data_IF_093545616614
#
_entry.id   IF_093545616614
#
_cell.length_a   1.000
_cell.length_b   1.000
_cell.length_c   1.000
_cell.angle_alpha   90.00
_cell.angle_beta   90.00
_cell.angle_gamma   90.00
#
_symmetry.space_group_name_H-M   'P 1'
#
loop_
_entity.id
_entity.type
_entity.pdbx_description
1 polymer ?
#
# COMPACT_ATOMS: atom_id res chain seq x y z
N UNK A 1 32.59 66.31 -58.50
CA UNK A 1 33.10 65.60 -59.73
C UNK A 1 32.60 64.28 -59.79
N UNK A 2 31.79 64.41 -60.33
CA UNK A 2 31.31 63.11 -61.65
C UNK A 2 32.01 62.66 -62.68
N UNK A 3 32.07 61.87 -63.30
CA UNK A 3 31.15 60.70 -63.54
C UNK A 3 31.66 58.95 -63.72
N UNK A 4 30.43 58.54 -63.09
CA UNK A 4 29.69 57.59 -63.95
C UNK A 4 30.73 56.94 -65.54
N UNK A 5 30.84 55.64 -65.69
CA UNK A 5 31.08 55.42 -67.08
C UNK A 5 30.22 53.82 -67.39
N UNK A 6 29.07 53.56 -67.79
CA UNK A 6 28.33 52.48 -68.35
C UNK A 6 29.67 51.51 -69.04
N UNK A 7 29.16 49.87 -69.41
CA UNK A 7 28.82 49.62 -70.94
C UNK A 7 29.55 48.32 -70.94
N UNK A 8 28.51 47.50 -71.42
CA UNK A 8 28.37 46.41 -72.02
C UNK A 8 30.17 45.77 -72.32
N UNK A 9 30.03 44.24 -73.01
CA UNK A 9 29.14 43.78 -74.40
C UNK A 9 29.31 42.01 -73.75
N UNK A 10 28.03 41.36 -73.99
CA UNK A 10 28.25 40.04 -74.53
C UNK A 10 29.25 38.99 -75.25
N UNK A 11 29.17 37.69 -74.36
CA UNK A 11 29.16 36.57 -75.93
C UNK A 11 28.98 35.11 -74.36
N UNK A 12 28.08 34.51 -75.14
CA UNK A 12 28.58 33.20 -74.98
C UNK A 12 28.99 32.61 -76.38
N UNK A 13 29.71 31.27 -76.28
CA UNK A 13 28.56 29.92 -76.44
C UNK A 13 29.12 28.83 -75.81
N UNK A 14 28.48 27.52 -75.79
CA UNK A 14 29.16 26.41 -75.65
C UNK A 14 29.34 25.54 -74.72
N UNK A 15 28.77 24.52 -74.10
CA UNK A 15 28.09 22.80 -74.11
C UNK A 15 29.73 22.34 -72.87
N UNK A 16 29.83 21.44 -72.45
CA UNK A 16 28.87 20.01 -72.42
C UNK A 16 28.95 20.08 -70.83
N UNK A 17 28.27 19.22 -70.00
CA UNK A 17 28.08 18.11 -69.30
C UNK A 17 29.25 17.70 -68.27
N UNK A 18 28.96 17.92 -67.00
CA UNK A 18 29.00 16.77 -66.30
C UNK A 18 28.63 16.73 -64.58
N UNK A 19 28.43 15.58 -63.79
CA UNK A 19 28.25 16.12 -62.69
C UNK A 19 27.53 16.85 -61.78
N UNK A 20 26.57 16.65 -61.53
CA UNK A 20 25.26 17.16 -60.12
C UNK A 20 26.36 16.58 -59.12
N UNK A 21 26.88 17.41 -58.18
CA UNK A 21 27.24 17.05 -56.79
C UNK A 21 26.08 16.65 -55.58
N UNK A 22 26.84 15.77 -54.54
CA UNK A 22 26.03 16.02 -53.74
C UNK A 22 26.60 16.17 -52.38
N UNK A 23 25.98 17.37 -51.60
CA UNK A 23 26.54 17.95 -50.57
C UNK A 23 25.89 17.02 -49.17
N UNK A 24 26.81 16.54 -48.35
CA UNK A 24 25.84 16.52 -47.11
C UNK A 24 25.07 17.21 -46.74
N UNK A 25 23.79 17.15 -46.21
CA UNK A 25 23.30 18.00 -45.28
C UNK A 25 23.58 17.39 -43.82
N UNK A 26 24.32 18.34 -42.95
CA UNK A 26 24.22 17.98 -41.70
C UNK A 26 23.12 18.53 -40.93
N UNK A 27 22.12 17.72 -40.62
CA UNK A 27 20.96 18.52 -39.81
C UNK A 27 21.08 18.30 -38.14
N UNK A 28 21.71 19.01 -37.82
CA UNK A 28 21.60 19.65 -36.32
C UNK A 28 20.50 18.74 -35.37
N UNK A 29 20.11 17.74 -34.80
CA UNK A 29 18.86 17.21 -33.40
C UNK A 29 18.97 18.22 -32.74
N UNK A 30 18.35 18.99 -32.32
CA UNK A 30 18.25 19.76 -31.01
C UNK A 30 17.06 19.29 -30.31
N UNK A 31 17.67 18.75 -29.19
CA UNK A 31 17.01 17.41 -28.01
C UNK A 31 16.56 18.62 -27.66
N UNK A 32 14.78 18.63 -27.41
CA UNK A 32 13.98 18.87 -26.61
C UNK A 32 14.20 17.81 -25.27
N UNK A 33 14.66 18.36 -24.19
CA UNK A 33 14.66 17.14 -22.64
C UNK A 33 13.31 17.31 -22.49
N UNK A 34 12.18 16.80 -22.28
CA UNK A 34 10.59 16.37 -21.69
C UNK A 34 11.14 16.26 -20.37
N UNK A 35 10.71 16.78 -19.26
CA UNK A 35 11.21 16.48 -17.63
C UNK A 35 10.42 15.08 -17.39
N UNK A 36 11.21 14.17 -17.03
CA UNK A 36 10.74 12.62 -16.45
C UNK A 36 10.02 13.15 -15.21
N UNK A 37 8.80 13.08 -15.07
CA UNK A 37 7.97 12.72 -13.78
C UNK A 37 8.17 11.29 -13.33
N UNK A 38 8.82 11.55 -12.11
CA UNK A 38 9.48 10.24 -11.17
C UNK A 38 7.89 9.81 -11.00
N UNK A 39 7.59 8.42 -11.14
CA UNK A 39 6.34 8.05 -11.06
C UNK A 39 6.87 7.23 -9.76
N UNK A 40 6.60 7.54 -8.61
CA UNK A 40 6.52 7.49 -6.90
C UNK A 40 6.54 5.39 -7.55
N UNK A 41 7.41 5.27 -6.99
CA UNK A 41 7.49 3.99 -6.61
C UNK A 41 6.34 2.83 -5.66
N UNK A 42 5.62 1.99 -5.94
CA UNK A 42 4.32 1.42 -4.80
C UNK A 42 5.86 1.41 -3.71
N UNK A 43 5.00 1.45 -2.63
CA UNK A 43 6.07 0.71 -1.61
C UNK A 43 5.45 -0.57 -1.51
N UNK A 44 7.21 -0.62 -0.73
CA UNK A 44 7.86 -2.20 -0.12
C UNK A 44 6.99 -2.85 0.50
N UNK A 45 6.49 -4.39 0.09
CA UNK A 45 5.48 -5.34 0.92
C UNK A 45 6.34 -5.21 2.10
N UNK A 46 5.25 -4.93 3.22
CA UNK A 46 5.53 -5.70 4.70
C UNK A 46 5.55 -7.12 4.89
N UNK A 47 6.90 -6.91 5.75
CA UNK A 47 7.32 -8.55 6.14
C UNK A 47 7.06 -8.56 7.80
N UNK A 48 7.11 -9.30 8.27
CA UNK A 48 7.76 -10.09 9.83
C UNK A 48 8.33 -11.01 9.69
N UNK A 49 9.74 -10.97 10.04
CA UNK A 49 10.52 -12.10 10.45
C UNK A 49 11.02 -12.56 8.66
N UNK A 50 10.68 -11.96 7.49
CA UNK A 50 11.03 -12.36 6.40
C UNK A 50 9.65 -12.72 5.81
N UNK A 51 8.70 -12.91 6.18
CA UNK A 51 6.85 -13.74 6.31
C UNK A 51 6.00 -12.35 5.83
N UNK A 52 5.91 -12.05 4.71
CA UNK A 52 4.64 -10.84 4.16
C UNK A 52 3.19 -11.37 4.03
N UNK A 53 2.22 -10.79 3.16
CA UNK A 53 0.81 -11.24 2.91
C UNK A 53 1.27 -12.24 1.52
N UNK A 54 -0.14 -12.75 1.46
CA UNK A 54 -0.22 -13.98 0.33
C UNK A 54 0.27 -13.60 -0.81
N UNK A 55 1.18 -13.42 -1.97
CA UNK A 55 1.54 -12.87 -3.49
C UNK A 55 0.26 -13.40 -4.52
N UNK A 56 -0.29 -14.56 -3.81
CA UNK A 56 -1.11 -15.02 -5.41
C UNK A 56 -2.62 -14.07 -4.74
N UNK A 57 -2.72 -12.95 -3.53
CA UNK A 57 -4.04 -12.76 -3.30
C UNK A 57 -4.25 -11.64 -4.51
N UNK A 58 -5.82 -11.59 -5.35
CA UNK A 58 -5.91 -10.50 -6.23
C UNK A 58 -5.92 -9.19 -5.29
N UNK A 59 -6.37 -9.15 -4.14
CA UNK A 59 -6.51 -8.06 -3.71
C UNK A 59 -5.50 -7.64 -2.25
N UNK A 60 -5.23 -6.68 -2.09
CA UNK A 60 -4.42 -6.04 -0.68
C UNK A 60 -4.49 -4.84 -0.30
N UNK A 61 -4.32 -4.77 0.91
CA UNK A 61 -4.26 -3.34 1.01
C UNK A 61 -3.19 -2.93 2.27
N UNK A 62 -1.91 -1.84 1.77
CA UNK A 62 -1.65 -1.43 2.46
C UNK A 62 -1.52 0.30 3.11
N UNK A 63 -1.54 0.76 4.50
CA UNK A 63 -1.59 1.61 4.89
C UNK A 63 -0.73 2.03 6.13
N UNK A 64 -0.27 3.16 6.41
CA UNK A 64 0.32 3.64 7.36
C UNK A 64 0.09 4.82 8.57
N UNK A 65 0.45 4.81 9.55
CA UNK A 65 0.33 6.26 10.18
C UNK A 65 1.21 6.57 11.73
N UNK A 66 1.63 7.71 11.73
CA UNK A 66 2.49 8.47 12.55
C UNK A 66 1.47 8.33 14.02
N UNK A 67 1.85 7.54 15.10
CA UNK A 67 1.63 7.65 16.18
C UNK A 67 2.44 8.60 17.18
N UNK A 68 1.86 9.76 17.64
CA UNK A 68 2.71 10.58 19.53
C UNK A 68 2.61 9.81 20.50
N UNK A 69 3.03 8.52 20.48
CA UNK A 69 3.39 7.74 21.82
C UNK A 69 3.97 7.00 21.68
N UNK A 70 4.84 6.75 23.40
CA UNK A 70 5.60 5.39 22.98
C UNK A 70 5.48 3.81 22.20
N UNK A 71 6.35 3.46 21.72
CA UNK A 71 6.80 1.90 21.30
C UNK A 71 5.77 0.84 22.27
N UNK A 72 6.53 1.30 23.49
CA UNK A 72 5.81 0.29 24.28
C UNK A 72 4.41 0.36 24.50
N UNK A 73 3.77 1.82 24.27
CA UNK A 73 2.19 1.46 24.85
C UNK A 73 1.45 1.22 23.53
N UNK A 74 1.87 1.79 22.11
CA UNK A 74 1.77 1.46 21.08
C UNK A 74 1.60 -0.39 20.57
N UNK A 75 2.32 -1.12 20.75
CA UNK A 75 2.67 -2.49 20.88
C UNK A 75 2.01 -2.95 21.73
N UNK A 76 1.91 -2.30 22.98
CA UNK A 76 0.88 -3.07 24.17
C UNK A 76 -0.42 -3.15 24.05
N UNK A 77 -1.27 -1.46 23.07
CA UNK A 77 -2.58 -1.66 22.86
C UNK A 77 -2.67 -2.57 21.68
N UNK A 78 -1.75 -2.52 20.70
CA UNK A 78 -1.55 -3.35 19.55
C UNK A 78 -2.41 -5.06 19.80
N UNK A 79 -0.83 -5.47 20.68
CA UNK A 79 -0.71 -6.71 20.63
C UNK A 79 -1.70 -8.05 22.19
N UNK A 80 -2.09 -6.68 22.92
CA UNK A 80 -3.04 -6.98 24.08
C UNK A 80 -4.51 -7.28 23.36
N UNK A 81 -4.30 -7.96 22.63
CA UNK A 81 -5.79 -8.62 22.07
C UNK A 81 -7.14 -8.78 22.74
N UNK A 82 -6.60 -9.11 23.80
CA UNK A 82 -8.10 -9.64 25.14
C UNK A 82 -8.68 -8.31 25.10
N UNK A 83 -7.77 -6.62 25.36
CA UNK A 83 -8.64 -5.30 25.36
C UNK A 83 -8.77 -4.48 24.01
N UNK A 84 -9.30 -5.63 23.07
CA UNK A 84 -9.49 -4.93 21.65
C UNK A 84 -10.55 -4.20 21.36
N UNK A 85 -11.49 -4.79 22.44
CA UNK A 85 -12.87 -4.22 22.34
C UNK A 85 -13.27 -3.21 22.95
N UNK A 86 -12.21 -2.37 23.92
CA UNK A 86 -12.11 -1.46 24.90
C UNK A 86 -11.94 0.08 24.04
N UNK A 87 -11.35 -0.31 22.91
CA UNK A 87 -10.36 0.64 22.27
C UNK A 87 -10.88 0.79 20.40
N UNK A 88 -10.72 -0.65 20.03
CA UNK A 88 -11.37 -0.39 18.41
C UNK A 88 -12.80 -0.94 18.36
N UNK A 89 -13.39 0.20 17.56
CA UNK A 89 -14.81 0.04 17.28
C UNK A 89 -15.65 -0.73 16.55
N UNK A 90 -14.78 -1.93 15.82
CA UNK A 90 -15.18 -2.62 15.26
C UNK A 90 -15.18 -3.68 15.98
N UNK A 91 -14.26 -3.86 16.53
CA UNK A 91 -14.06 -5.18 17.56
C UNK A 91 -15.30 -5.38 18.46
N UNK A 92 -16.50 -5.92 18.17
CA UNK A 92 -17.41 -6.31 19.21
C UNK A 92 -16.93 -7.35 19.85
N UNK A 93 -16.59 -8.75 19.82
CA UNK A 93 -15.92 -9.54 21.20
C UNK A 93 -14.71 -10.00 20.74
N UNK A 94 -13.51 -10.39 21.77
CA UNK A 94 -12.74 -10.68 21.47
C UNK A 94 -12.62 -11.98 22.66
N UNK A 95 -11.90 -13.14 22.20
CA UNK A 95 -11.36 -14.30 23.61
C UNK A 95 -10.44 -15.20 22.63
N UNK A 96 -9.25 -15.00 23.64
CA UNK A 96 -8.08 -15.62 23.07
C UNK A 96 -8.24 -17.26 23.86
N UNK A 97 -7.61 -18.07 22.25
CA UNK A 97 -7.63 -19.61 22.55
C UNK A 97 -7.12 -20.27 22.64
N UNK A 98 -5.41 -19.42 23.42
CA UNK A 98 -4.22 -20.04 24.08
C UNK A 98 -4.27 -19.24 25.14
N UNK A 99 -3.13 -19.63 26.46
CA UNK A 99 -2.94 -18.90 27.49
C UNK A 99 -1.42 -18.26 27.33
N UNK A 100 -1.45 -16.84 28.11
CA UNK A 100 -0.26 -16.29 27.96
C UNK A 100 0.08 -15.11 27.00
N UNK A 101 1.13 -14.96 26.73
CA UNK A 101 1.23 -13.66 25.93
C UNK A 101 1.46 -14.25 24.19
N UNK A 102 0.73 -13.49 23.65
CA UNK A 102 1.12 -14.16 21.73
C UNK A 102 2.46 -14.35 21.24
N UNK A 103 2.57 -15.13 21.02
CA UNK A 103 3.72 -16.11 20.53
C UNK A 103 3.24 -17.15 18.90
N UNK A 104 4.17 -17.38 18.45
CA UNK A 104 4.00 -17.88 17.44
C UNK A 104 3.15 -19.20 17.35
N UNK A 105 1.99 -19.23 17.39
CA UNK A 105 1.14 -20.26 16.78
C UNK A 105 -0.23 -20.23 17.82
N UNK A 106 -0.06 -18.93 19.00
CA UNK A 106 -0.97 -18.50 19.34
C UNK A 106 -2.23 -17.94 18.52
N UNK A 107 -3.89 -18.55 19.04
CA UNK A 107 -4.62 -18.16 18.81
C UNK A 107 -5.38 -17.29 19.27
N UNK A 108 -6.63 -16.51 18.84
CA UNK A 108 -7.71 -15.40 19.50
C UNK A 108 -8.55 -15.67 18.40
N UNK A 109 -9.89 -15.82 18.66
CA UNK A 109 -11.14 -15.72 17.78
C UNK A 109 -12.09 -13.80 18.44
N UNK A 110 -12.25 -13.44 17.21
CA UNK A 110 -13.05 -12.12 17.85
C UNK A 110 -14.13 -11.67 16.46
N UNK A 111 -14.75 -10.73 16.98
CA UNK A 111 -16.25 -10.55 15.91
C UNK A 111 -15.79 -9.20 15.51
N UNK A 112 -16.52 -9.09 13.75
CA UNK A 112 -16.98 -7.49 13.89
C UNK A 112 -17.67 -7.60 12.60
N UNK A 113 -18.91 -6.63 12.62
CA UNK A 113 -19.74 -6.06 11.63
C UNK A 113 -19.16 -6.48 10.19
N UNK A 114 -20.19 -6.91 9.39
CA UNK A 114 -19.71 -6.67 8.60
C UNK A 114 -21.41 -5.98 7.22
N UNK A 115 -21.08 -4.97 7.03
CA UNK A 115 -22.49 -4.93 6.27
C UNK A 115 -23.20 -5.39 5.00
N UNK A 116 -24.30 -5.29 5.14
CA UNK A 116 -24.77 -5.98 3.14
C UNK A 116 -23.96 -5.26 2.00
N UNK A 117 -24.03 -6.27 1.12
CA UNK A 117 -23.42 -5.82 -0.58
C UNK A 117 -24.92 -6.72 -1.01
N UNK A 118 -24.67 -6.29 -2.66
CA UNK A 118 -25.32 -7.00 -3.03
C UNK A 118 -25.56 -8.07 -3.04
N UNK A 119 -24.86 -9.26 -3.02
CA UNK A 119 -24.88 -10.77 -3.12
C UNK A 119 -24.93 -11.29 -1.39
N UNK A 120 -24.37 -10.39 -0.33
CA UNK A 120 -23.92 -10.51 0.86
C UNK A 120 -24.95 -10.35 1.48
N UNK A 121 -25.59 -10.65 3.09
CA UNK A 121 -26.17 -10.03 3.57
C UNK A 121 -25.23 -8.97 4.63
N UNK A 122 -26.38 -8.05 5.32
CA UNK A 122 -25.67 -7.62 6.42
C UNK A 122 -25.26 -8.97 7.37
N UNK A 123 -24.33 -9.25 8.36
CA UNK A 123 -23.73 -10.62 8.64
C UNK A 123 -22.63 -10.07 10.16
N UNK A 124 -22.37 -10.66 10.84
CA UNK A 124 -21.00 -10.81 11.85
C UNK A 124 -20.20 -11.79 11.06
N UNK A 125 -18.89 -11.25 11.22
CA UNK A 125 -17.30 -12.14 10.82
C UNK A 125 -17.16 -12.96 12.16
N UNK A 126 -16.89 -13.75 12.44
CA UNK A 126 -16.72 -14.85 13.63
C UNK A 126 -14.84 -15.04 12.38
N UNK A 127 -13.66 -14.11 13.27
CA UNK A 127 -12.31 -14.32 12.67
C UNK A 127 -11.84 -15.41 13.94
N UNK A 128 -10.97 -16.25 13.03
CA UNK A 128 -9.52 -17.05 13.99
C UNK A 128 -8.70 -16.65 13.93
N UNK A 129 -8.13 -16.15 14.47
CA UNK A 129 -6.28 -15.06 13.86
C UNK A 129 -5.43 -15.75 14.74
N UNK A 130 -4.78 -16.71 13.85
CA UNK A 130 -3.78 -17.71 14.06
C UNK A 130 -2.20 -16.88 14.21
N UNK A 131 -1.25 -16.32 15.07
CA UNK A 131 0.27 -16.30 14.86
C UNK A 131 1.03 -16.66 14.79
N UNK A 132 1.56 -16.40 13.48
CA UNK A 132 2.78 -17.02 12.66
C UNK A 132 3.97 -16.52 12.81
N UNK A 133 4.15 -15.23 12.69
CA UNK A 133 5.28 -14.73 13.38
C UNK A 133 5.39 -13.17 14.26
N UNK A 134 6.09 -13.22 15.33
CA UNK A 134 5.95 -12.19 16.24
C UNK A 134 7.47 -11.35 17.11
N UNK A 135 8.08 -10.38 16.28
CA UNK A 135 9.18 -9.63 17.15
C UNK A 135 8.30 -8.45 17.89
N UNK A 136 8.85 -8.87 18.91
CA UNK A 136 8.26 -7.85 20.37
C UNK A 136 8.64 -6.14 19.80
N UNK A 137 8.77 -5.18 19.95
CA UNK A 137 8.16 -4.11 19.52
C UNK A 137 8.74 -3.58 17.90
N UNK A 138 8.50 -4.80 16.57
CA UNK A 138 9.19 -4.82 15.61
C UNK A 138 8.36 -5.12 14.62
N UNK A 139 7.35 -6.41 14.39
CA UNK A 139 6.41 -6.73 13.86
C UNK A 139 5.70 -7.74 14.90
N UNK A 140 4.70 -8.25 14.00
CA UNK A 140 3.84 -9.01 14.27
C UNK A 140 2.82 -9.53 12.82
N UNK A 141 2.54 -10.74 12.52
CA UNK A 141 1.94 -11.30 11.30
C UNK A 141 1.18 -12.18 12.25
N UNK A 142 -0.24 -12.39 11.33
CA UNK A 142 -1.12 -13.72 11.57
C UNK A 142 -1.95 -13.89 10.37
N UNK A 143 -2.90 -15.36 10.22
CA UNK A 143 -3.34 -15.75 9.52
C UNK A 143 -4.74 -15.95 10.09
N UNK A 144 -5.91 -16.38 9.46
CA UNK A 144 -6.79 -17.00 9.86
C UNK A 144 -8.23 -16.33 8.38
N UNK A 145 -9.12 -17.34 9.00
CA UNK A 145 -10.34 -17.39 8.11
C UNK A 145 -11.21 -16.26 8.92
N UNK A 146 -12.18 -15.77 8.14
CA UNK A 146 -13.56 -14.60 8.67
C UNK A 146 -14.83 -15.43 7.99
N UNK A 147 -15.92 -15.58 8.66
CA UNK A 147 -16.33 -16.35 8.66
C UNK A 147 -17.83 -16.02 8.96
N UNK A 148 -19.21 -15.53 8.14
CA UNK A 148 -20.14 -14.84 8.65
C UNK A 148 -21.92 -15.78 7.65
N UNK A 149 -22.70 -14.99 7.96
CA UNK A 149 -23.39 -15.62 7.16
C UNK A 149 -23.74 -15.03 5.79
N UNK A 150 -23.96 -16.18 4.54
CA UNK A 150 -23.21 -15.34 3.28
C UNK A 150 -22.05 -14.82 2.97
N UNK A 151 -21.21 -14.96 3.78
CA UNK A 151 -20.14 -13.78 3.62
C UNK A 151 -18.55 -15.05 4.26
N UNK A 152 -17.82 -15.20 3.79
CA UNK A 152 -16.20 -16.01 3.66
C UNK A 152 -15.40 -15.47 2.97
N UNK A 153 -14.02 -15.36 3.96
CA UNK A 153 -12.99 -15.17 3.29
C UNK A 153 -11.98 -16.30 4.04
N UNK A 154 -11.52 -17.27 3.04
CA UNK A 154 -10.74 -18.51 3.93
C UNK A 154 -9.64 -18.07 4.27
N UNK A 155 -8.41 -16.98 3.62
CA UNK A 155 -7.27 -16.51 4.10
C UNK A 155 -7.83 -15.83 4.02
N UNK A 156 -7.31 -14.78 5.27
CA UNK A 156 -6.62 -13.21 5.59
C UNK A 156 -5.33 -13.58 6.53
N UNK A 157 -4.20 -12.44 5.56
CA UNK A 157 -3.15 -12.92 5.74
C UNK A 157 -2.47 -11.63 6.03
N UNK A 158 -2.42 -10.87 7.43
CA UNK A 158 -2.26 -9.19 7.90
C UNK A 158 -0.88 -9.23 8.71
N UNK A 159 0.14 -8.30 7.87
CA UNK A 159 1.13 -7.84 8.33
C UNK A 159 1.47 -6.77 9.10
N UNK A 160 1.40 -6.27 10.48
CA UNK A 160 2.10 -5.06 11.21
C UNK A 160 3.62 -5.06 10.92
N UNK A 161 4.01 -3.85 11.60
CA UNK A 161 5.43 -3.16 11.23
C UNK A 161 5.44 -2.04 12.42
N UNK A 162 6.24 -1.74 13.33
CA UNK A 162 6.28 -0.70 13.93
C UNK A 162 7.82 -0.40 14.29
N UNK A 163 7.90 0.91 14.07
CA UNK A 163 9.36 1.85 13.50
C UNK A 163 9.22 2.75 14.42
N UNK A 164 10.05 3.16 15.59
CA UNK A 164 10.30 4.04 16.45
C UNK A 164 10.49 5.29 15.64
N UNK A 165 10.35 6.80 15.29
CA UNK A 165 10.47 8.47 14.96
C UNK A 165 10.71 9.03 15.80
N UNK A 166 11.22 9.52 15.31
CA UNK A 166 11.24 10.87 16.39
C UNK A 166 9.76 11.51 17.03
N UNK A 167 9.43 11.65 18.19
CA UNK A 167 8.59 11.85 18.84
C UNK A 167 7.35 10.97 19.08
N UNK A 168 7.52 9.59 18.27
CA UNK A 168 6.31 8.68 17.78
C UNK A 168 6.74 7.42 17.44
N UNK A 169 5.91 6.44 17.28
CA UNK A 169 5.99 5.46 16.13
C UNK A 169 5.71 5.44 15.17
N UNK A 170 5.77 4.98 13.67
CA UNK A 170 4.89 4.38 12.30
C UNK A 170 4.88 3.38 12.12
N UNK A 171 3.71 3.08 12.42
CA UNK A 171 3.15 2.27 12.57
C UNK A 171 2.39 1.69 11.42
N UNK A 172 3.05 0.76 10.33
CA UNK A 172 2.34 0.11 8.83
C UNK A 172 1.50 -1.41 9.03
N UNK A 173 0.64 -1.22 8.53
CA UNK A 173 -0.30 -2.39 8.35
C UNK A 173 -0.77 -3.25 6.87
N UNK A 174 -0.64 -4.09 6.55
CA UNK A 174 -0.74 -4.81 4.97
C UNK A 174 -1.97 -6.15 4.96
N UNK A 175 -2.77 -6.15 4.24
CA UNK A 175 -3.31 -7.43 4.79
C UNK A 175 -3.72 -7.53 3.10
N UNK A 176 -4.06 -8.95 2.91
CA UNK A 176 -4.91 -9.81 1.92
C UNK A 176 -5.39 -10.52 2.25
N UNK A 177 -6.54 -10.85 1.45
CA UNK A 177 -7.50 -11.98 1.35
C UNK A 177 -7.55 -12.84 0.33
N UNK A 178 -8.30 -13.73 0.51
CA UNK A 178 -8.27 -15.36 -0.08
C UNK A 178 -9.64 -15.93 -0.04
N UNK A 179 -9.80 -16.56 -0.82
CA UNK A 179 -11.40 -17.09 -1.00
C UNK A 179 -12.38 -16.92 -2.38
N UNK A 180 -13.05 -18.10 -2.77
CA UNK A 180 -13.65 -18.12 -3.90
C UNK A 180 -14.41 -17.07 -3.90
N UNK A 181 -15.48 -16.58 -3.09
CA UNK A 181 -16.32 -15.24 -3.37
C UNK A 181 -15.13 -14.10 -3.43
N UNK A 182 -14.34 -13.76 -2.21
CA UNK A 182 -13.16 -12.70 -2.37
C UNK A 182 -12.51 -12.58 -3.47
N UNK A 183 -11.92 -13.45 -4.18
CA UNK A 183 -11.48 -14.00 -5.67
C UNK A 183 -12.62 -13.45 -6.93
N UNK A 184 -13.93 -14.03 -6.71
CA UNK A 184 -15.03 -13.60 -7.74
C UNK A 184 -15.39 -12.10 -7.66
N UNK A 185 -15.48 -11.59 -6.72
CA UNK A 185 -15.21 -9.77 -6.49
C UNK A 185 -14.35 -9.35 -6.41
N UNK A 186 -12.97 -8.64 -6.64
CA UNK A 186 -11.93 -8.31 -5.64
C UNK A 186 -12.47 -6.71 -5.59
N UNK A 187 -13.15 -6.29 -6.36
CA UNK A 187 -13.27 -5.13 -6.68
C UNK A 187 -14.42 -4.49 -5.51
N UNK A 188 -15.18 -5.35 -4.73
CA UNK A 188 -16.07 -5.15 -3.60
C UNK A 188 -15.55 -5.59 -2.78
N UNK A 189 -14.90 -6.59 -2.60
CA UNK A 189 -13.88 -6.93 -1.66
C UNK A 189 -12.75 -5.79 -1.20
N UNK A 190 -12.29 -4.77 -2.04
CA UNK A 190 -11.30 -4.08 -1.45
C UNK A 190 -12.09 -2.87 -0.97
N UNK A 191 -13.02 -2.74 -1.62
CA UNK A 191 -14.05 -1.55 -0.51
C UNK A 191 -14.59 -1.71 0.58
N UNK A 192 -13.92 -2.71 1.38
CA UNK A 192 -14.37 -3.44 3.21
C UNK A 192 -12.56 -3.65 3.26
N UNK A 193 -11.88 -4.25 2.90
CA UNK A 193 -10.40 -4.34 3.22
C UNK A 193 -9.71 -2.64 3.34
N UNK A 194 -9.65 -2.06 2.68
CA UNK A 194 -8.78 -0.59 2.47
C UNK A 194 -9.36 -0.26 3.30
N UNK A 195 -10.85 0.35 3.85
CA UNK A 195 -11.31 1.40 5.14
C UNK A 195 -11.12 0.57 6.43
N UNK A 196 -10.79 -0.53 6.20
CA UNK A 196 -11.04 -1.31 7.67
C UNK A 196 -9.70 -1.51 8.60
N UNK A 197 -8.75 -1.83 7.47
CA UNK A 197 -7.19 -1.05 8.06
C UNK A 197 -7.00 0.87 8.82
N UNK A 198 -7.87 1.20 7.55
CA UNK A 198 -7.75 2.79 8.01
C UNK A 198 -7.75 3.28 9.07
N UNK A 199 -9.55 2.46 9.76
CA UNK A 199 -9.73 2.85 10.65
C UNK A 199 -9.32 1.91 11.58
N UNK A 200 -8.42 1.09 11.50
CA UNK A 200 -8.00 0.61 12.47
C UNK A 200 -6.40 1.34 12.99
N UNK A 201 -5.72 1.71 12.24
CA UNK A 201 -4.85 2.78 12.49
C UNK A 201 -5.54 3.85 13.07
N UNK A 202 -6.37 4.42 12.57
CA UNK A 202 -6.94 5.44 13.37
C UNK A 202 -7.54 5.47 15.00
N UNK A 203 -7.99 4.27 14.96
CA UNK A 203 -8.52 3.74 16.42
C UNK A 203 -7.41 3.56 17.40
N UNK A 204 -6.21 2.67 16.97
CA UNK A 204 -4.89 2.54 17.82
C UNK A 204 -4.49 4.30 18.19
N UNK A 205 -4.12 4.90 16.85
CA UNK A 205 -3.46 6.14 16.91
C UNK A 205 -4.40 7.00 18.02
N UNK A 206 -5.68 7.11 17.98
CA UNK A 206 -6.62 7.67 18.86
C UNK A 206 -6.29 6.65 20.45
N UNK A 207 -6.00 5.96 20.34
CA UNK A 207 -6.36 4.98 22.12
C UNK A 207 -4.69 4.98 22.48
N UNK A 208 -4.05 5.28 21.70
CA UNK A 208 -2.54 5.18 22.09
C UNK A 208 -1.93 6.52 22.59
N UNK A 209 -2.36 7.75 21.35
CA UNK A 209 -1.82 8.82 22.41
C UNK A 209 -2.64 9.44 23.15
N UNK A 210 -4.11 8.71 23.67
CA UNK A 210 -4.91 9.69 24.71
C UNK A 210 -4.41 9.27 26.11
N UNK A 211 -3.94 7.13 26.11
CA UNK A 211 -2.91 7.00 27.28
C UNK A 211 -1.74 7.45 27.32
N UNK A 212 -1.30 8.18 26.64
CA UNK A 212 -0.20 9.00 26.27
C UNK A 212 0.13 10.82 27.26
N UNK A 213 -0.99 11.45 26.84
CA UNK A 213 -1.53 12.30 27.42
C UNK A 213 -2.11 12.62 28.93
N UNK A 214 -1.93 11.28 29.03
CA UNK A 214 -2.56 10.83 31.00
C UNK A 214 -1.33 10.51 32.19
N UNK A 215 -0.32 10.44 31.08
CA UNK A 215 0.82 10.26 31.82
C UNK A 215 1.96 11.70 32.34
#
# INVERSE_FOLDING_TARGET
>A
MTPSNQVSTARRPARLRSALLTIPLAAALLALSAPAQAAAAAPAPLTCQGKGINPAAQIHHQTETFIEAPLSTVWRLHTDVEHWPSWQRAVTSLKRLDPGPLRPGSRFRWTTPAPPTLTTPATTLVITSTVGQIKPGTCVRWTGPAIGDGLRIDEGVHVWTFTEANGGVIVRTEESWRGPQIDADPATAIQYLAPGLDYWLADLKTAAESRHCHH
#
